data_IF_361366165623
#
_entry.id   IF_361366165623
#
_cell.length_a   1.000
_cell.length_b   1.000
_cell.length_c   1.000
_cell.angle_alpha   90.00
_cell.angle_beta   90.00
_cell.angle_gamma   90.00
#
_symmetry.space_group_name_H-M   'P 1'
#
loop_
_entity.id
_entity.type
_entity.pdbx_description
1 polymer ?
#
# COMPACT_ATOMS: atom_id res chain seq x y z
N UNK A 1 13.73 -34.72 18.06
CA UNK A 1 11.79 -34.47 17.34
C UNK A 1 10.88 -35.83 17.31
N UNK A 2 10.14 -35.38 17.78
CA UNK A 2 9.08 -36.17 18.04
C UNK A 2 7.51 -35.44 17.22
N UNK A 3 7.55 -36.50 16.26
CA UNK A 3 6.54 -36.64 15.39
C UNK A 3 5.23 -36.44 15.65
N UNK A 4 4.05 -35.66 15.59
CA UNK A 4 2.83 -35.33 16.08
C UNK A 4 1.72 -35.77 14.79
N UNK A 5 1.79 -37.17 14.66
CA UNK A 5 0.41 -37.76 13.45
C UNK A 5 -0.73 -37.19 13.61
N UNK A 6 -1.01 -36.83 14.90
CA UNK A 6 -2.71 -36.12 14.75
C UNK A 6 -2.66 -34.81 14.43
N UNK A 7 -1.41 -34.12 14.66
CA UNK A 7 -1.13 -32.75 14.01
C UNK A 7 -0.94 -32.24 12.83
N UNK A 8 -0.37 -33.53 12.53
CA UNK A 8 -0.15 -33.57 10.60
C UNK A 8 -1.27 -33.96 10.09
N UNK A 9 -2.33 -34.88 10.17
CA UNK A 9 -3.83 -34.95 9.58
C UNK A 9 -4.85 -34.17 9.88
N UNK A 10 -4.97 -33.40 11.40
CA UNK A 10 -6.20 -32.42 11.53
C UNK A 10 -5.31 -30.77 11.56
N UNK A 11 -4.37 -30.84 11.32
CA UNK A 11 -3.15 -29.35 10.52
C UNK A 11 -3.46 -28.33 11.78
N UNK A 12 -4.22 -26.92 11.60
CA UNK A 12 -4.73 -26.17 11.79
C UNK A 12 -5.80 -26.67 13.28
N UNK A 13 -6.65 -27.51 12.50
CA UNK A 13 -8.08 -27.61 13.95
C UNK A 13 -7.36 -28.33 15.12
N UNK A 14 -6.36 -28.97 14.74
CA UNK A 14 -5.32 -29.92 16.02
C UNK A 14 -4.90 -28.69 17.16
N UNK A 15 -4.30 -27.40 16.53
CA UNK A 15 -4.05 -26.13 17.04
C UNK A 15 -5.03 -25.90 17.53
N UNK A 16 -6.02 -25.12 17.03
CA UNK A 16 -7.24 -24.79 17.59
C UNK A 16 -8.16 -25.39 18.88
N UNK A 17 -8.30 -26.48 18.55
CA UNK A 17 -8.50 -27.43 19.40
C UNK A 17 -8.09 -27.42 20.67
N UNK A 18 -7.03 -27.10 20.69
CA UNK A 18 -5.77 -26.80 22.07
C UNK A 18 -6.08 -25.33 22.70
N UNK A 19 -6.55 -24.64 21.91
CA UNK A 19 -6.35 -23.02 22.09
C UNK A 19 -4.88 -22.38 22.08
N UNK A 20 -4.57 -22.59 21.02
CA UNK A 20 -3.33 -22.25 20.56
C UNK A 20 -3.35 -21.79 19.10
N UNK A 21 -4.41 -20.60 19.12
CA UNK A 21 -4.97 -19.72 18.17
C UNK A 21 -3.58 -19.39 17.61
N UNK A 22 -2.45 -18.91 17.80
CA UNK A 22 -1.78 -17.91 17.14
C UNK A 22 -1.39 -18.91 15.95
N UNK A 23 -1.10 -20.38 16.34
CA UNK A 23 -0.14 -21.05 15.63
C UNK A 23 -1.61 -21.77 14.77
N UNK A 24 -2.85 -21.75 15.25
CA UNK A 24 -3.65 -21.99 13.89
C UNK A 24 -3.75 -21.00 13.02
N UNK A 25 -4.12 -19.88 13.38
CA UNK A 25 -4.27 -18.36 12.34
C UNK A 25 -3.06 -18.60 11.15
N UNK A 26 -2.09 -19.26 12.05
CA UNK A 26 -0.89 -18.86 10.78
C UNK A 26 -0.86 -20.13 9.90
N UNK A 27 -1.05 -21.05 10.42
CA UNK A 27 -1.19 -22.35 9.79
C UNK A 27 -2.29 -22.43 9.04
N UNK A 28 -3.44 -21.94 8.94
CA UNK A 28 -3.96 -21.97 8.22
C UNK A 28 -4.55 -21.15 7.38
N UNK A 29 -3.90 -20.02 7.26
CA UNK A 29 -3.50 -18.99 6.01
C UNK A 29 -2.56 -19.73 4.92
N UNK A 30 -1.86 -20.45 5.50
CA UNK A 30 -0.53 -21.36 4.52
C UNK A 30 -1.46 -22.51 4.01
N UNK A 31 -2.20 -22.91 4.49
CA UNK A 31 -2.94 -24.14 4.44
C UNK A 31 -4.18 -24.01 3.65
N UNK A 32 -4.96 -23.27 3.58
CA UNK A 32 -6.08 -22.78 2.90
C UNK A 32 -5.10 -21.91 1.12
N UNK A 33 -4.07 -21.08 1.20
CA UNK A 33 -3.67 -20.41 0.18
C UNK A 33 -2.98 -22.25 -0.58
N UNK A 34 -2.21 -22.95 -0.15
CA UNK A 34 -2.05 -24.72 -0.87
C UNK A 34 -3.32 -25.34 -1.22
N UNK A 35 -4.39 -25.55 -0.21
CA UNK A 35 -5.36 -25.67 -1.25
C UNK A 35 -6.23 -25.14 -2.10
N UNK A 36 -6.08 -23.85 -2.08
CA UNK A 36 -6.31 -23.27 -2.98
C UNK A 36 -5.90 -23.33 -4.24
N UNK A 37 -4.57 -23.40 -4.16
CA UNK A 37 -3.40 -23.46 -5.69
C UNK A 37 -4.06 -24.72 -6.11
N UNK A 38 -4.34 -25.72 -5.24
CA UNK A 38 -4.50 -27.31 -5.63
C UNK A 38 -5.87 -27.27 -6.69
N UNK A 39 -7.00 -26.80 -5.74
CA UNK A 39 -8.37 -26.82 -6.74
C UNK A 39 -8.53 -26.10 -7.34
N UNK A 40 -7.35 -24.46 -7.32
CA UNK A 40 -7.42 -23.83 -9.15
C UNK A 40 -6.56 -24.44 -9.90
N UNK A 41 -5.64 -25.03 -9.71
CA UNK A 41 -4.67 -25.49 -10.65
C UNK A 41 -5.67 -27.27 -11.32
N UNK A 42 -6.39 -27.67 -10.78
CA UNK A 42 -7.05 -28.86 -11.04
C UNK A 42 -8.17 -28.59 -11.25
N UNK A 43 -9.12 -27.80 -11.32
CA UNK A 43 -10.37 -27.89 -11.22
C UNK A 43 -11.27 -26.17 -11.65
N UNK A 44 -10.27 -25.49 -11.38
CA UNK A 44 -10.59 -23.97 -11.17
C UNK A 44 -10.13 -23.17 -12.50
N UNK A 45 -11.22 -21.90 -12.57
CA UNK A 45 -11.36 -21.12 -13.83
C UNK A 45 -9.70 -20.26 -13.69
N UNK A 46 -8.47 -20.71 -13.86
CA UNK A 46 -7.36 -19.96 -14.53
C UNK A 46 -7.33 -18.74 -14.79
N UNK A 47 -7.93 -19.18 -16.06
CA UNK A 47 -8.28 -17.87 -16.89
C UNK A 47 -9.28 -17.08 -16.99
N UNK A 48 -9.85 -17.14 -16.23
CA UNK A 48 -11.04 -15.82 -15.70
C UNK A 48 -10.57 -14.94 -15.88
N UNK A 49 -9.32 -14.16 -15.28
CA UNK A 49 -9.17 -12.89 -15.00
C UNK A 49 -8.25 -12.39 -16.60
N UNK A 50 -7.90 -13.72 -17.40
CA UNK A 50 -7.05 -13.29 -18.65
C UNK A 50 -8.62 -13.16 -19.41
N UNK A 51 -9.47 -13.90 -19.30
CA UNK A 51 -10.46 -13.86 -20.41
C UNK A 51 -10.82 -12.78 -20.32
N UNK A 52 -11.31 -11.72 -18.95
CA UNK A 52 -12.00 -10.91 -18.76
C UNK A 52 -11.37 -9.69 -19.18
N UNK A 53 -9.97 -9.97 -19.33
CA UNK A 53 -9.15 -8.56 -20.01
C UNK A 53 -9.85 -8.56 -21.58
N UNK A 54 -10.16 -9.83 -22.07
CA UNK A 54 -10.28 -9.95 -23.49
C UNK A 54 -11.50 -9.46 -24.04
N UNK A 55 -12.23 -9.72 -22.94
CA UNK A 55 -13.80 -9.43 -23.11
C UNK A 55 -13.72 -7.73 -22.94
N UNK A 56 -13.38 -7.46 -22.16
CA UNK A 56 -12.80 -5.81 -21.68
C UNK A 56 -12.64 -5.07 -22.82
N UNK A 57 -11.61 -5.49 -23.76
CA UNK A 57 -10.74 -4.94 -24.87
C UNK A 57 -11.64 -5.17 -26.30
N UNK A 58 -12.40 -6.17 -26.06
CA UNK A 58 -13.34 -6.35 -27.15
C UNK A 58 -14.40 -5.41 -27.26
N UNK A 59 -14.94 -5.11 -26.37
CA UNK A 59 -15.77 -4.40 -26.25
C UNK A 59 -15.02 -2.72 -26.69
N UNK A 60 -14.12 -2.91 -25.96
CA UNK A 60 -13.59 -1.30 -26.86
C UNK A 60 -13.21 -1.18 -28.13
N UNK A 61 -12.98 -2.46 -28.66
CA UNK A 61 -13.06 -2.74 -30.23
C UNK A 61 -14.32 -2.52 -30.44
N UNK A 62 -15.38 -2.70 -30.37
CA UNK A 62 -16.74 -2.70 -30.71
C UNK A 62 -16.80 -1.31 -30.99
N UNK A 63 -17.15 -0.47 -29.45
CA UNK A 63 -17.26 0.72 -29.12
C UNK A 63 -16.49 1.64 -30.76
N UNK A 64 -14.95 1.08 -31.00
CA UNK A 64 -14.32 1.99 -31.89
C UNK A 64 -14.52 1.87 -33.26
N UNK A 65 -15.07 0.48 -33.45
CA UNK A 65 -16.00 -0.23 -35.01
C UNK A 65 -16.84 1.01 -35.55
N UNK A 66 -17.91 1.18 -33.91
CA UNK A 66 -18.95 2.11 -34.69
C UNK A 66 -18.38 3.71 -34.60
N UNK A 67 -17.57 3.98 -33.90
CA UNK A 67 -16.96 5.55 -34.36
C UNK A 67 -16.26 5.17 -35.78
N UNK A 68 -15.71 4.27 -35.94
CA UNK A 68 -15.31 4.36 -37.53
C UNK A 68 -16.26 4.17 -38.38
N UNK A 69 -17.52 3.53 -38.15
CA UNK A 69 -18.40 3.81 -39.02
C UNK A 69 -19.04 5.16 -39.26
N UNK A 70 -19.48 5.56 -37.93
CA UNK A 70 -19.65 7.14 -38.08
C UNK A 70 -18.93 8.38 -38.66
N UNK A 71 -17.71 7.85 -38.86
CA UNK A 71 -16.48 9.05 -39.30
C UNK A 71 -16.49 8.64 -40.69
N UNK A 72 -16.63 7.38 -41.21
CA UNK A 72 -16.82 7.22 -42.82
C UNK A 72 -17.91 8.23 -43.30
N UNK A 73 -18.76 7.97 -42.77
CA UNK A 73 -19.98 9.18 -42.74
C UNK A 73 -19.95 10.70 -43.08
N UNK A 74 -19.40 11.35 -41.54
CA UNK A 74 -19.07 12.66 -41.40
C UNK A 74 -17.71 13.83 -41.50
N UNK A 75 -16.68 12.64 -41.49
CA UNK A 75 -14.98 13.15 -41.51
C UNK A 75 -14.30 12.40 -41.74
N UNK A 76 -13.80 12.19 -43.08
CA UNK A 76 -13.12 11.71 -44.43
C UNK A 76 -11.40 11.16 -43.49
N UNK A 77 -11.05 12.29 -42.49
CA UNK A 77 -9.46 12.68 -42.50
C UNK A 77 -9.34 11.61 -41.14
N UNK A 78 -10.28 11.27 -40.46
CA UNK A 78 -10.16 10.44 -39.25
C UNK A 78 -10.49 9.00 -39.17
N UNK A 79 -10.38 8.24 -40.37
CA UNK A 79 -10.87 6.80 -40.47
C UNK A 79 -9.33 6.23 -40.40
N UNK A 80 -8.31 7.13 -41.16
CA UNK A 80 -6.76 5.95 -40.26
C UNK A 80 -6.61 6.14 -39.14
N UNK A 81 -7.04 6.92 -38.59
CA UNK A 81 -6.77 7.53 -37.20
C UNK A 81 -7.19 6.15 -36.30
N UNK A 82 -8.73 5.91 -36.22
CA UNK A 82 -9.66 4.83 -36.25
C UNK A 82 -9.34 3.25 -36.67
N UNK A 83 -8.80 3.26 -38.07
CA UNK A 83 -8.38 2.03 -38.30
C UNK A 83 -7.09 1.63 -37.13
N UNK A 84 -5.96 2.52 -37.53
CA UNK A 84 -4.50 2.21 -36.72
C UNK A 84 -5.02 2.12 -35.71
N UNK A 85 -5.90 2.26 -34.48
CA UNK A 85 -6.39 2.13 -33.17
C UNK A 85 -6.69 0.93 -32.87
N UNK A 86 -8.23 0.53 -33.83
CA UNK A 86 -8.39 -0.83 -33.90
C UNK A 86 -7.56 -1.49 -33.70
N UNK A 87 -6.84 -1.47 -34.81
CA UNK A 87 -5.29 -2.89 -35.37
C UNK A 87 -4.40 -2.86 -34.03
N UNK A 88 -4.31 -1.75 -33.51
CA UNK A 88 -3.35 -1.88 -32.31
C UNK A 88 -4.26 -2.82 -30.84
N UNK A 89 -5.82 -2.56 -30.93
CA UNK A 89 -6.47 -3.17 -29.65
C UNK A 89 -6.58 -5.05 -30.36
N UNK A 90 -6.54 -5.07 -31.80
CA UNK A 90 -6.37 -6.50 -31.90
C UNK A 90 -5.02 -7.14 -31.50
N UNK A 91 -4.44 -6.31 -32.30
CA UNK A 91 -2.89 -7.00 -31.65
C UNK A 91 -2.75 -6.94 -30.63
N UNK A 92 -3.31 -6.10 -29.68
CA UNK A 92 -2.67 -6.29 -28.13
C UNK A 92 -4.30 -7.22 -27.58
N UNK A 93 -4.88 -7.46 -28.31
CA UNK A 93 -5.88 -9.12 -27.99
C UNK A 93 -5.59 -10.33 -28.33
N UNK A 94 -4.60 -10.82 -29.29
CA UNK A 94 -3.73 -11.56 -29.90
C UNK A 94 -2.41 -11.97 -28.69
N UNK A 95 -2.60 -10.80 -28.08
CA UNK A 95 -1.35 -10.79 -27.01
C UNK A 95 -1.72 -11.26 -25.80
N UNK A 96 -3.00 -10.77 -25.47
CA UNK A 96 -3.89 -11.62 -23.94
C UNK A 96 -4.30 -13.34 -24.57
N UNK A 97 -4.32 -13.50 -25.60
CA UNK A 97 -5.27 -14.77 -26.24
C UNK A 97 -4.17 -15.43 -26.12
N UNK A 98 -2.33 -15.36 -26.49
CA UNK A 98 -1.35 -15.71 -25.71
C UNK A 98 -1.26 -16.25 -23.99
N UNK A 99 -1.27 -15.01 -23.32
CA UNK A 99 -1.57 -15.17 -22.21
C UNK A 99 -2.32 -16.52 -21.71
N UNK A 100 -3.67 -16.19 -22.06
CA UNK A 100 -4.75 -17.46 -21.62
C UNK A 100 -3.71 -19.02 -22.04
N UNK A 101 -3.20 -19.48 -23.30
CA UNK A 101 -2.65 -20.23 -23.12
C UNK A 101 -1.70 -20.66 -22.70
N UNK A 102 -0.47 -19.66 -22.24
CA UNK A 102 0.81 -19.87 -21.25
C UNK A 102 -0.36 -20.34 -19.77
N UNK A 103 -0.88 -19.76 -19.74
CA UNK A 103 -1.83 -19.64 -18.24
C UNK A 103 -2.48 -20.83 -18.08
N UNK A 104 -3.17 -21.05 -19.22
CA UNK A 104 -3.80 -22.91 -19.01
C UNK A 104 -2.53 -23.82 -19.06
N UNK A 105 -1.69 -23.98 -19.72
CA UNK A 105 -0.37 -24.57 -19.87
C UNK A 105 0.41 -24.17 -18.37
N UNK A 106 0.53 -23.55 -17.67
CA UNK A 106 0.90 -23.54 -16.13
C UNK A 106 -0.18 -23.97 -15.11
N UNK A 107 -1.17 -24.71 -15.58
CA UNK A 107 -2.06 -24.85 -14.56
C UNK A 107 -1.60 -26.09 -13.83
N UNK A 108 -1.23 -27.03 -14.25
CA UNK A 108 -0.84 -28.37 -13.81
C UNK A 108 0.94 -28.00 -12.60
N UNK A 109 1.63 -27.03 -13.07
CA UNK A 109 2.37 -26.84 -12.47
C UNK A 109 2.10 -25.41 -10.86
N UNK A 110 0.95 -25.01 -11.36
CA UNK A 110 0.31 -24.40 -10.18
C UNK A 110 -0.32 -25.28 -8.89
N UNK A 111 -0.63 -26.33 -9.30
CA UNK A 111 -1.37 -27.47 -8.92
C UNK A 111 -0.12 -28.24 -7.88
N UNK A 112 0.85 -29.07 -8.49
CA UNK A 112 1.78 -29.23 -7.99
C UNK A 112 2.87 -28.62 -6.97
N UNK A 113 3.15 -27.32 -7.26
CA UNK A 113 2.89 -26.14 -5.85
C UNK A 113 2.26 -26.10 -4.86
N UNK A 114 0.67 -26.37 -5.24
CA UNK A 114 -0.27 -26.47 -3.90
C UNK A 114 0.15 -27.66 -3.14
N UNK A 115 0.28 -28.69 -3.99
CA UNK A 115 0.45 -29.81 -3.70
C UNK A 115 2.02 -29.86 -2.38
N UNK A 116 2.81 -29.60 -3.06
CA UNK A 116 4.29 -29.39 -2.53
C UNK A 116 4.06 -28.86 -1.18
N UNK A 117 3.90 -27.44 -1.42
CA UNK A 117 3.44 -26.57 -0.10
C UNK A 117 2.24 -27.15 1.06
N UNK A 118 1.49 -28.12 0.60
CA UNK A 118 0.83 -28.81 1.65
C UNK A 118 1.32 -29.69 2.41
N UNK A 119 2.25 -30.56 1.48
CA UNK A 119 3.21 -31.38 2.24
C UNK A 119 3.88 -30.91 3.09
N UNK A 120 4.91 -29.94 2.85
CA UNK A 120 5.78 -29.09 3.81
C UNK A 120 5.16 -28.46 5.05
N UNK A 121 4.23 -28.08 4.76
CA UNK A 121 3.27 -27.28 5.64
C UNK A 121 2.80 -28.51 6.86
N UNK A 122 1.94 -29.84 6.34
CA UNK A 122 1.78 -30.58 7.08
C UNK A 122 3.23 -31.42 8.25
N UNK A 123 4.22 -31.18 7.32
CA UNK A 123 4.92 -31.85 8.04
C UNK A 123 6.11 -30.65 9.16
N UNK A 124 5.74 -29.55 8.83
CA UNK A 124 6.27 -28.53 9.68
C UNK A 124 5.07 -28.32 11.15
N UNK A 125 3.88 -28.54 10.60
CA UNK A 125 2.80 -28.74 11.88
C UNK A 125 3.18 -29.99 12.78
N UNK A 126 3.60 -31.01 12.05
CA UNK A 126 3.49 -31.75 13.36
C UNK A 126 5.00 -31.89 13.69
N UNK A 127 6.23 -31.08 13.12
CA UNK A 127 7.12 -30.90 14.01
C UNK A 127 7.07 -30.11 15.50
N UNK A 128 6.31 -28.79 15.05
CA UNK A 128 6.23 -27.87 16.35
C UNK A 128 5.23 -28.19 17.38
N UNK A 129 4.11 -28.97 16.45
CA UNK A 129 3.28 -29.33 17.44
C UNK A 129 3.42 -29.52 18.87
N UNK A 130 4.53 -30.66 19.01
CA UNK A 130 5.09 -31.12 20.63
C UNK A 130 5.72 -29.76 21.69
N UNK A 131 6.30 -29.01 20.80
CA UNK A 131 7.30 -27.96 21.40
C UNK A 131 6.10 -26.88 21.39
N UNK A 132 5.11 -26.69 20.79
CA UNK A 132 4.20 -25.50 21.31
C UNK A 132 3.24 -25.92 22.04
N UNK A 133 3.29 -27.27 22.22
CA UNK A 133 2.28 -27.96 23.48
C UNK A 133 3.01 -27.40 24.97
N UNK A 134 4.28 -28.14 24.41
CA UNK A 134 5.52 -27.81 25.74
C UNK A 134 4.89 -26.77 26.07
N UNK A 135 5.34 -25.56 25.46
CA UNK A 135 5.57 -24.36 25.97
C UNK A 135 4.19 -23.86 26.54
N UNK A 136 2.94 -23.98 25.83
CA UNK A 136 1.56 -23.83 26.50
C UNK A 136 1.60 -24.64 28.10
N UNK A 137 1.91 -25.56 28.15
CA UNK A 137 1.72 -26.53 29.06
C UNK A 137 2.37 -25.93 30.51
N UNK A 138 3.72 -25.20 30.05
CA UNK A 138 4.82 -24.73 31.31
C UNK A 138 3.78 -23.31 31.41
N UNK A 139 3.32 -22.34 30.34
CA UNK A 139 2.34 -21.44 30.91
C UNK A 139 1.48 -21.81 31.52
N UNK A 140 0.75 -22.80 31.53
CA UNK A 140 -0.42 -23.43 32.33
C UNK A 140 -0.37 -23.51 33.29
N UNK A 141 1.13 -24.24 33.36
CA UNK A 141 1.34 -24.51 35.12
C UNK A 141 1.86 -23.42 35.96
N UNK A 142 2.08 -21.99 35.17
CA UNK A 142 2.53 -20.89 36.06
C UNK A 142 1.45 -20.26 36.17
N UNK A 143 0.21 -20.22 35.10
CA UNK A 143 -1.09 -19.27 35.53
C UNK A 143 -2.14 -20.20 35.36
N UNK A 144 -2.66 -20.76 36.58
CA UNK A 144 -3.65 -21.62 36.24
C UNK A 144 -5.21 -20.95 35.73
N UNK A 145 -5.03 -19.31 35.51
CA UNK A 145 -6.11 -18.51 35.04
C UNK A 145 -6.49 -18.85 33.38
N UNK A 146 -5.12 -19.66 32.38
CA UNK A 146 -5.57 -19.74 31.11
C UNK A 146 -6.78 -20.94 30.88
N UNK A 147 -7.39 -20.60 30.27
CA UNK A 147 -8.36 -21.63 30.31
C UNK A 147 -7.62 -23.04 29.32
N UNK A 148 -8.30 -23.93 29.68
CA UNK A 148 -7.76 -25.07 29.21
C UNK A 148 -8.03 -25.53 27.98
N UNK A 149 -7.77 -26.24 26.93
CA UNK A 149 -7.49 -26.51 25.96
C UNK A 149 -8.95 -27.33 26.01
N UNK A 150 -9.19 -28.10 24.45
CA UNK A 150 -10.04 -29.68 24.56
C UNK A 150 -10.84 -29.55 25.28
N UNK A 151 -11.85 -28.44 25.45
CA UNK A 151 -13.08 -28.24 25.43
C UNK A 151 -14.12 -28.42 24.33
N UNK A 152 -15.46 -29.41 24.26
CA UNK A 152 -15.92 -29.05 23.00
C UNK A 152 -16.42 -27.68 22.71
N UNK A 153 -16.43 -26.88 23.15
CA UNK A 153 -16.44 -25.35 22.41
C UNK A 153 -15.33 -25.08 21.01
N UNK A 154 -13.91 -25.58 21.90
CA UNK A 154 -12.60 -25.11 20.98
C UNK A 154 -12.89 -26.31 19.92
N UNK A 155 -13.22 -27.20 20.38
CA UNK A 155 -13.21 -28.44 19.23
C UNK A 155 -14.73 -27.72 17.52
N UNK A 156 -15.61 -27.56 18.52
CA UNK A 156 -16.49 -26.96 17.20
C UNK A 156 -15.70 -25.30 16.65
N UNK A 157 -15.46 -24.92 17.79
CA UNK A 157 -15.01 -23.36 17.15
C UNK A 157 -14.43 -23.29 16.28
N UNK A 158 -13.10 -24.33 16.78
CA UNK A 158 -11.36 -24.16 15.72
C UNK A 158 -11.73 -25.59 14.27
N UNK A 159 -13.13 -26.21 14.10
CA UNK A 159 -13.55 -27.32 13.42
C UNK A 159 -14.34 -25.81 12.24
N UNK A 160 -15.25 -25.48 12.83
CA UNK A 160 -16.29 -24.51 11.82
C UNK A 160 -15.53 -23.47 10.87
N UNK A 161 -14.38 -22.76 12.46
CA UNK A 161 -13.49 -21.88 11.50
C UNK A 161 -12.83 -22.29 10.26
N UNK A 162 -11.96 -22.84 10.18
CA UNK A 162 -11.25 -23.53 9.65
C UNK A 162 -12.14 -24.05 8.17
N UNK A 163 -13.30 -24.72 8.57
CA UNK A 163 -14.29 -25.09 7.53
C UNK A 163 -14.80 -23.92 6.26
N UNK A 164 -15.22 -22.74 7.03
CA UNK A 164 -15.80 -21.56 6.98
C UNK A 164 -14.42 -21.37 5.87
N UNK A 165 -13.50 -21.12 6.41
CA UNK A 165 -12.46 -20.54 5.92
C UNK A 165 -12.06 -20.87 4.53
N UNK A 166 -11.54 -22.02 4.84
CA UNK A 166 -10.95 -22.79 3.64
C UNK A 166 -11.87 -23.25 2.45
N UNK A 167 -13.81 -23.08 2.44
CA UNK A 167 -14.55 -23.04 1.78
C UNK A 167 -14.76 -22.17 1.25
N UNK A 168 -14.68 -20.91 1.93
CA UNK A 168 -15.21 -19.63 0.95
C UNK A 168 -14.18 -19.01 0.34
N UNK A 169 -12.58 -19.05 0.77
CA UNK A 169 -12.00 -19.44 0.49
C UNK A 169 -11.44 -19.95 -0.99
N UNK A 170 -11.75 -21.25 -1.25
CA UNK A 170 -11.53 -21.95 -2.39
C UNK A 170 -12.58 -21.45 -3.02
N UNK A 171 -13.92 -21.90 -3.03
CA UNK A 171 -14.92 -21.33 -3.86
C UNK A 171 -14.68 -19.64 -4.28
N UNK A 172 -13.78 -18.67 -3.73
CA UNK A 172 -13.97 -17.32 -3.94
C UNK A 172 -12.45 -17.26 -5.28
N UNK A 173 -11.76 -17.88 -4.79
CA UNK A 173 -10.48 -17.89 -5.62
C UNK A 173 -9.89 -19.00 -6.74
N UNK A 174 -10.79 -19.67 -6.67
CA UNK A 174 -10.64 -21.04 -7.70
C UNK A 174 -11.69 -20.91 -8.73
N UNK A 175 -13.14 -20.40 -8.05
CA UNK A 175 -14.51 -20.20 -9.15
C UNK A 175 -14.89 -18.50 -9.18
N UNK A 176 -13.91 -17.65 -10.09
CA UNK A 176 -14.47 -16.24 -10.00
C UNK A 176 -15.71 -16.38 -10.58
N UNK A 177 -16.43 -15.45 -9.81
CA UNK A 177 -18.11 -15.13 -10.03
C UNK A 177 -19.18 -16.20 -10.16
N UNK A 178 -18.87 -17.45 -9.15
CA UNK A 178 -19.79 -18.05 -8.70
C UNK A 178 -20.47 -17.99 -7.76
N UNK A 179 -19.91 -17.34 -6.93
CA UNK A 179 -21.35 -16.27 -5.87
C UNK A 179 -21.04 -14.90 -5.67
N UNK A 180 -21.76 -14.11 -6.52
CA UNK A 180 -21.64 -12.68 -6.93
C UNK A 180 -21.56 -11.71 -5.57
N UNK A 181 -22.58 -12.16 -4.72
CA UNK A 181 -22.42 -11.54 -3.30
C UNK A 181 -20.85 -11.47 -3.04
N UNK A 182 -20.02 -12.50 -3.14
CA UNK A 182 -18.39 -12.54 -2.58
C UNK A 182 -17.53 -11.54 -3.67
N UNK A 183 -18.04 -11.31 -4.69
CA UNK A 183 -16.91 -9.85 -5.61
C UNK A 183 -16.90 -8.67 -4.95
N UNK A 184 -18.14 -8.30 -4.66
CA UNK A 184 -17.95 -6.89 -3.93
C UNK A 184 -18.83 -7.19 -2.51
N UNK A 185 -17.97 -6.02 -1.78
CA UNK A 185 -18.57 -5.54 -0.16
C UNK A 185 -20.14 -4.92 -0.65
N UNK A 186 -20.87 -5.60 -0.34
CA UNK A 186 -22.19 -5.15 -0.32
C UNK A 186 -22.15 -3.70 0.43
N UNK A 187 -21.92 -3.48 -0.25
CA UNK A 187 -22.02 -1.24 0.00
C UNK A 187 -23.51 -0.73 -0.66
N UNK A 188 -24.02 -0.01 0.20
CA UNK A 188 -25.58 0.89 -0.86
C UNK A 188 -24.59 2.01 -0.96
N UNK A 189 -24.48 2.74 -2.31
CA UNK A 189 -23.90 3.68 -2.49
C UNK A 189 -24.31 4.95 -1.91
N UNK A 190 -25.44 4.76 -1.31
CA UNK A 190 -25.94 6.18 -0.69
C UNK A 190 -24.65 6.20 0.48
N UNK A 191 -24.29 5.14 1.39
CA UNK A 191 -23.36 5.55 2.21
C UNK A 191 -21.92 6.17 1.87
N UNK A 192 -21.87 6.01 0.73
CA UNK A 192 -20.39 6.18 0.12
C UNK A 192 -20.57 7.55 0.05
N UNK A 193 -21.53 7.88 -1.01
CA UNK A 193 -21.45 9.42 -1.41
C UNK A 193 -22.17 10.32 -0.32
N UNK A 194 -23.02 9.52 1.21
CA UNK A 194 -22.83 10.68 2.13
C UNK A 194 -21.63 10.55 2.77
N UNK A 195 -20.61 9.77 2.91
CA UNK A 195 -19.68 9.95 3.30
C UNK A 195 -19.18 11.20 2.82
N UNK A 196 -19.00 11.14 1.32
CA UNK A 196 -17.80 12.00 0.40
C UNK A 196 -18.99 13.33 1.23
N UNK A 197 -19.62 13.69 1.01
CA UNK A 197 -20.20 14.75 1.25
C UNK A 197 -19.89 15.19 2.66
N UNK A 198 -19.86 14.57 3.48
CA UNK A 198 -19.48 15.04 4.74
C UNK A 198 -17.93 15.23 5.04
N UNK A 199 -17.28 14.36 4.35
CA UNK A 199 -15.86 15.00 4.24
C UNK A 199 -15.59 16.10 3.91
N UNK A 200 -16.50 16.70 2.38
CA UNK A 200 -16.38 18.26 1.82
C UNK A 200 -17.00 18.84 2.86
N UNK A 201 -18.17 18.80 2.89
CA UNK A 201 -18.45 19.86 4.35
C UNK A 201 -17.29 20.10 5.68
N UNK A 202 -16.64 19.34 5.31
CA UNK A 202 -15.56 19.22 6.70
C UNK A 202 -14.51 19.82 6.35
N UNK A 203 -13.82 19.68 5.32
CA UNK A 203 -12.96 20.43 4.92
C UNK A 203 -13.51 21.98 4.11
N UNK A 204 -14.56 22.33 3.80
CA UNK A 204 -14.96 23.51 3.72
C UNK A 204 -14.92 24.13 4.67
N UNK A 205 -15.49 23.86 5.75
CA UNK A 205 -15.69 24.24 7.17
C UNK A 205 -14.81 24.66 7.74
N UNK A 206 -13.17 23.85 7.91
CA UNK A 206 -12.48 24.32 7.93
C UNK A 206 -11.38 25.05 7.27
N UNK A 207 -11.81 25.00 5.99
CA UNK A 207 -11.20 26.47 5.03
C UNK A 207 -11.82 27.57 5.36
N UNK A 208 -12.70 27.97 5.29
CA UNK A 208 -14.08 28.88 5.33
C UNK A 208 -13.49 29.31 7.20
N UNK A 209 -13.54 28.59 8.22
CA UNK A 209 -12.94 29.24 9.34
C UNK A 209 -11.16 29.16 10.05
N UNK A 210 -10.32 28.75 9.15
CA UNK A 210 -9.18 28.82 9.14
C UNK A 210 -8.67 29.47 8.45
N UNK A 211 -9.27 30.39 7.22
CA UNK A 211 -8.95 31.73 6.16
C UNK A 211 -7.67 32.86 7.40
N UNK A 212 -8.92 33.00 8.39
CA UNK A 212 -8.33 34.34 8.80
C UNK A 212 -6.89 34.09 9.68
N UNK A 213 -6.79 32.89 10.29
CA UNK A 213 -5.89 31.84 11.17
C UNK A 213 -4.52 31.70 10.58
N UNK A 214 -4.71 31.22 8.81
CA UNK A 214 -3.97 31.20 7.95
C UNK A 214 -3.61 32.34 6.93
N UNK A 215 -4.11 33.40 6.79
CA UNK A 215 -3.65 34.32 6.56
C UNK A 215 -2.85 35.08 7.95
N UNK A 216 -3.48 35.44 9.19
CA UNK A 216 -2.46 35.66 10.19
C UNK A 216 -0.98 34.86 10.26
N UNK A 217 -1.52 33.58 10.37
CA UNK A 217 -0.08 32.94 10.07
C UNK A 217 1.11 33.32 8.81
N UNK A 218 0.17 33.78 7.66
CA UNK A 218 1.08 34.32 6.12
C UNK A 218 1.64 35.51 6.49
N UNK A 219 0.67 36.41 7.00
CA UNK A 219 1.27 37.96 7.55
C UNK A 219 2.26 37.98 8.48
N UNK A 220 2.09 36.81 9.25
CA UNK A 220 3.32 36.96 10.71
C UNK A 220 4.66 36.32 9.93
N UNK A 221 4.92 35.16 8.72
CA UNK A 221 5.96 35.07 8.40
C UNK A 221 6.31 35.88 7.45
N UNK A 222 5.59 36.87 6.52
CA UNK A 222 5.78 38.09 5.49
C UNK A 222 6.43 38.80 6.55
N UNK A 223 5.68 39.55 7.68
CA UNK A 223 6.17 40.23 8.76
C UNK A 223 7.89 40.20 9.21
N UNK A 224 8.27 39.15 9.57
CA UNK A 224 9.35 38.14 9.92
C UNK A 224 10.70 38.15 8.72
N UNK A 225 9.92 37.98 7.93
CA UNK A 225 11.01 37.60 6.50
C UNK A 225 11.32 39.65 6.24
N UNK A 226 10.08 40.14 5.85
CA UNK A 226 10.30 41.77 5.40
C UNK A 226 11.06 42.29 6.63
N UNK A 227 10.62 41.86 8.20
CA UNK A 227 11.86 42.78 8.63
C UNK A 227 13.20 42.14 8.79
N UNK A 228 13.49 41.03 8.56
CA UNK A 228 15.30 40.22 8.36
C UNK A 228 15.90 40.98 7.28
N UNK A 229 14.65 41.31 5.88
CA UNK A 229 15.23 41.95 4.90
C UNK A 229 15.67 43.39 4.97
N UNK A 230 15.13 44.05 5.63
CA UNK A 230 15.20 45.45 5.48
C UNK A 230 16.68 45.91 7.09
N UNK A 231 16.66 44.32 7.69
CA UNK A 231 17.69 44.61 8.62
C UNK A 231 18.90 44.36 8.27
N UNK A 232 19.26 43.26 7.76
CA UNK A 232 20.71 42.74 6.39
C UNK A 232 20.59 43.62 4.90
N UNK A 233 19.40 43.79 4.46
CA UNK A 233 19.77 44.29 2.97
C UNK A 233 19.66 45.19 2.89
N UNK A 234 18.58 46.20 3.72
CA UNK A 234 17.74 47.65 3.03
C UNK A 234 19.31 48.38 4.42
N UNK A 235 19.55 48.15 5.75
CA UNK A 235 20.32 48.90 6.60
C UNK A 235 21.46 49.00 5.35
N UNK A 236 22.50 50.35 5.70
CA UNK A 236 23.22 50.65 4.94
C UNK A 236 24.97 49.87 5.30
N UNK A 237 25.07 49.25 4.35
CA UNK A 237 26.40 48.20 4.73
C UNK A 237 27.10 48.19 5.68
N UNK A 238 27.94 49.67 5.72
CA UNK A 238 28.62 50.18 6.68
C UNK A 238 28.35 50.12 8.42
N UNK A 239 26.81 49.98 8.52
CA UNK A 239 25.92 50.40 10.26
C UNK A 239 26.36 48.39 10.40
N UNK A 240 25.91 47.51 9.03
CA UNK A 240 26.18 45.76 9.39
C UNK A 240 27.44 45.71 9.66
N UNK A 241 28.68 45.95 8.93
CA UNK A 241 29.92 45.56 8.83
C UNK A 241 30.73 46.37 10.43
N UNK A 242 30.16 47.47 10.73
CA UNK A 242 30.51 47.82 11.97
C UNK A 242 30.18 47.15 13.08
N UNK A 243 28.69 46.95 13.23
CA UNK A 243 27.85 45.98 14.43
C UNK A 243 28.36 44.55 14.52
N UNK A 244 28.82 43.56 13.18
CA UNK A 244 29.14 42.47 13.08
C UNK A 244 30.22 42.54 13.82
N UNK A 245 31.51 43.43 13.36
CA UNK A 245 33.29 43.62 13.56
C UNK A 245 33.18 44.00 15.24
N UNK A 246 32.03 44.50 15.60
CA UNK A 246 32.04 45.22 16.85
C UNK A 246 31.85 44.05 17.93
N UNK A 247 30.61 43.81 17.93
CA UNK A 247 30.10 42.08 18.44
C UNK A 247 31.12 40.82 18.27
N UNK A 248 31.78 40.52 17.43
CA UNK A 248 32.76 39.68 16.83
C UNK A 248 34.13 40.15 18.03
N UNK A 249 34.19 41.35 18.52
CA UNK A 249 35.14 41.92 18.76
C UNK A 249 35.03 41.63 20.84
N UNK A 250 33.67 41.61 20.71
CA UNK A 250 33.09 41.80 22.11
C UNK A 250 33.01 40.45 22.66
N UNK A 251 32.79 39.72 21.69
CA UNK A 251 32.29 38.19 21.97
C UNK A 251 33.75 37.27 21.80
N UNK A 252 34.30 37.75 20.95
CA UNK A 252 35.67 36.18 20.73
C UNK A 252 37.08 36.74 20.76
N UNK A 253 37.12 38.39 21.03
CA UNK A 253 38.24 39.11 20.76
C UNK A 253 39.08 40.34 20.32
N UNK A 254 39.76 40.98 20.06
CA UNK A 254 39.98 42.08 19.22
C UNK A 254 40.58 41.22 17.40
N UNK A 255 41.62 39.92 17.74
CA UNK A 255 42.08 39.33 16.90
C UNK A 255 41.16 38.55 15.82
N UNK A 256 40.08 38.29 16.28
CA UNK A 256 38.74 37.72 15.45
C UNK A 256 37.95 39.02 15.05
N UNK A 257 37.65 39.93 15.25
CA UNK A 257 37.25 41.41 15.18
C UNK A 257 37.89 41.71 13.67
N UNK A 258 39.56 41.48 13.77
CA UNK A 258 40.16 42.04 12.16
C UNK A 258 39.78 41.22 11.37
N UNK A 259 40.07 39.81 11.69
CA UNK A 259 39.86 38.85 10.88
C UNK A 259 38.24 38.79 9.80
N UNK A 260 37.41 39.09 10.62
CA UNK A 260 35.91 39.43 10.45
C UNK A 260 35.66 40.35 9.55
N UNK A 261 36.37 41.73 9.93
CA UNK A 261 36.15 42.84 9.05
C UNK A 261 36.85 42.60 7.63
N UNK A 262 38.48 42.03 7.76
CA UNK A 262 39.21 41.48 6.30
C UNK A 262 38.28 40.98 5.49
N UNK A 263 37.51 39.87 5.81
CA UNK A 263 36.76 38.24 4.92
C UNK A 263 35.15 39.56 4.67
N UNK A 264 34.41 40.71 5.69
CA UNK A 264 33.54 41.15 5.06
C UNK A 264 34.01 42.06 4.04
N UNK A 265 34.99 43.18 4.23
CA UNK A 265 35.82 43.89 3.04
C UNK A 265 35.72 42.87 2.14
N UNK A 266 36.27 41.50 2.01
CA UNK A 266 36.66 40.97 0.90
C UNK A 266 35.17 40.76 -0.06
N UNK A 267 34.34 40.24 0.98
CA UNK A 267 33.36 39.81 0.42
C UNK A 267 32.09 41.74 -0.72
N UNK A 268 32.27 42.26 0.39
CA UNK A 268 31.90 43.67 -0.15
C UNK A 268 32.75 44.15 -1.63
N UNK A 269 33.65 44.03 -1.95
CA UNK A 269 34.77 44.23 -2.78
C UNK A 269 34.58 43.37 -4.14
N UNK A 270 34.13 42.26 -3.94
CA UNK A 270 33.67 41.14 -5.35
C UNK A 270 32.52 41.24 -4.94
N UNK A 271 31.43 42.76 -4.66
CA UNK A 271 30.12 42.86 -5.09
C UNK A 271 29.13 41.09 -4.62
N UNK A 272 29.65 40.32 -3.75
CA UNK A 272 28.93 39.48 -3.32
C UNK A 272 28.46 39.76 -2.33
N UNK A 273 28.45 40.73 -1.39
CA UNK A 273 27.51 41.04 -0.16
C UNK A 273 25.88 41.46 -0.38
N UNK A 274 25.19 41.53 -0.88
CA UNK A 274 23.45 41.54 -1.20
C UNK A 274 23.28 39.88 -1.67
N UNK A 275 23.74 39.24 -2.21
CA UNK A 275 23.34 37.91 -2.46
C UNK A 275 23.80 37.12 -1.22
N UNK A 276 24.44 37.16 -0.11
CA UNK A 276 25.10 36.82 0.97
C UNK A 276 23.82 37.01 1.94
N UNK A 277 23.61 38.24 1.89
CA UNK A 277 22.72 38.56 2.91
C UNK A 277 21.17 38.39 2.69
N UNK A 278 20.73 38.45 1.68
CA UNK A 278 19.08 37.85 1.15
C UNK A 278 19.38 36.31 1.47
N UNK A 279 20.75 35.73 1.39
CA UNK A 279 20.30 34.20 2.05
C UNK A 279 20.25 34.01 3.27
N UNK A 280 21.41 34.79 3.96
CA UNK A 280 21.19 34.78 5.39
C UNK A 280 19.48 35.04 5.66
N UNK A 281 19.01 36.03 5.45
CA UNK A 281 17.73 36.45 5.49
C UNK A 281 16.47 35.59 5.29
N UNK A 282 17.00 34.99 4.23
CA UNK A 282 16.00 33.44 3.76
C UNK A 282 15.93 32.55 4.92
N UNK A 283 16.81 31.88 5.35
CA UNK A 283 17.47 31.06 5.84
C UNK A 283 17.52 31.24 7.26
N UNK A 284 17.19 32.43 7.75
CA UNK A 284 16.88 32.55 9.05
C UNK A 284 15.68 32.11 9.81
#
# INVERSE_FOLDING_TARGET
FSFNLFAFLLGPIWFGMRNVWNWALAFLIIETFSVVQIIRGFFGNITADAVKKIEQVQSTIDFRNKQLEAAIENNPDKVEVYKRAIKSLEDAMQGYAQEVQQVEASAIWIAIFGIVLLLIVKFLQAIFANTVLESRYSEWLSNKLLSPGMKLKNYISSGIFTLVIMFFSVVHYSFPGWIEIMNNFPTHPEIRLSSIKWVETAFDYAVIKGDALFTAITIGIRSVLDFLELLFVKTPWIVIITTIVTLTGLSAGPRAAIYSAGFLAYMGFLGFWVKAMTTLALLG
#
